data_IF_942346918641
#
_entry.id   IF_942346918641
#
_cell.length_a   1.000
_cell.length_b   1.000
_cell.length_c   1.000
_cell.angle_alpha   90.00
_cell.angle_beta   90.00
_cell.angle_gamma   90.00
#
_symmetry.space_group_name_H-M   'P 1'
#
loop_
_entity.id
_entity.type
_entity.pdbx_description
1 polymer ?
#
# COMPACT_ATOMS: atom_id res chain seq x y z
N UNK A 1 -25.03 -31.88 8.46
CA UNK A 1 -24.77 -31.51 6.80
C UNK A 1 -25.35 -29.93 7.50
N UNK A 2 -23.90 -29.24 7.60
CA UNK A 2 -24.36 -27.86 7.76
C UNK A 2 -24.80 -27.70 6.17
N UNK A 3 -25.57 -27.09 6.09
CA UNK A 3 -25.45 -25.76 4.77
C UNK A 3 -24.58 -24.75 4.98
N UNK A 4 -23.54 -25.36 3.94
CA UNK A 4 -22.22 -24.08 4.23
C UNK A 4 -23.01 -22.49 3.31
N UNK A 5 -23.56 -21.77 4.38
CA UNK A 5 -23.51 -20.63 3.69
C UNK A 5 -22.39 -20.10 2.91
N UNK A 6 -22.59 -19.74 1.88
CA UNK A 6 -21.60 -19.00 0.86
C UNK A 6 -21.42 -17.57 1.40
N UNK A 7 -20.15 -17.46 2.35
CA UNK A 7 -19.62 -16.24 3.06
C UNK A 7 -19.59 -15.34 1.59
N UNK A 8 -20.19 -14.09 2.32
CA UNK A 8 -20.46 -13.11 1.34
C UNK A 8 -19.07 -12.33 1.26
N UNK A 9 -18.51 -11.71 -0.05
CA UNK A 9 -16.61 -11.31 0.01
C UNK A 9 -17.68 -9.82 0.27
N UNK A 10 -16.80 -8.98 1.05
CA UNK A 10 -17.38 -7.44 1.08
C UNK A 10 -15.61 -6.65 1.09
N UNK A 11 -15.92 -5.56 0.16
CA UNK A 11 -15.02 -4.42 0.37
C UNK A 11 -15.05 -3.72 1.59
N UNK A 12 -13.76 -3.75 2.14
CA UNK A 12 -13.46 -2.88 3.01
C UNK A 12 -12.46 -1.79 3.17
N UNK A 13 -12.72 -1.25 3.55
CA UNK A 13 -11.78 0.42 3.15
C UNK A 13 -10.92 0.39 4.59
N UNK A 14 -9.42 0.23 4.69
CA UNK A 14 -8.72 0.41 6.23
C UNK A 14 -8.17 1.60 6.00
N UNK A 15 -8.58 2.41 7.40
CA UNK A 15 -7.35 3.62 7.27
C UNK A 15 -6.36 3.75 8.35
N UNK A 16 -5.37 3.76 8.56
CA UNK A 16 -4.67 4.27 10.38
C UNK A 16 -4.86 5.39 10.88
N UNK A 17 -4.67 5.50 12.15
CA UNK A 17 -4.84 6.35 12.99
C UNK A 17 -3.18 7.06 13.42
N UNK A 18 -3.24 8.08 13.18
CA UNK A 18 -1.60 8.52 13.60
C UNK A 18 -2.07 8.88 15.34
N UNK A 19 -0.84 8.55 16.42
CA UNK A 19 -0.94 8.36 18.14
C UNK A 19 -0.44 10.14 18.23
N UNK A 20 -0.25 10.50 19.77
CA UNK A 20 -0.34 11.60 19.97
C UNK A 20 1.36 12.04 19.87
N UNK A 21 1.91 10.63 19.98
CA UNK A 21 3.64 11.16 20.02
C UNK A 21 4.37 10.77 18.13
N UNK A 22 3.04 10.54 17.03
CA UNK A 22 3.72 10.51 16.19
C UNK A 22 3.93 11.43 16.01
N UNK A 23 5.82 11.65 14.74
CA UNK A 23 5.79 12.48 13.66
C UNK A 23 6.01 11.96 12.05
N UNK A 24 5.14 12.80 11.34
CA UNK A 24 5.39 12.53 10.19
C UNK A 24 5.68 13.61 8.32
N UNK A 25 6.47 14.29 9.63
CA UNK A 25 7.22 15.63 9.20
C UNK A 25 8.54 15.20 8.59
N UNK A 26 8.73 15.30 7.08
CA UNK A 26 9.67 15.30 6.57
C UNK A 26 11.09 14.17 6.75
N UNK A 27 10.36 12.60 7.26
CA UNK A 27 11.12 11.48 7.41
C UNK A 27 11.42 10.95 6.12
N UNK A 28 10.33 10.67 5.23
CA UNK A 28 11.03 10.17 3.82
C UNK A 28 11.56 10.81 3.09
N UNK A 29 13.10 10.17 2.60
CA UNK A 29 13.76 10.87 1.53
C UNK A 29 13.15 10.32 0.08
N UNK A 30 13.04 10.75 -0.83
CA UNK A 30 13.06 10.73 -2.26
C UNK A 30 11.28 10.75 -2.17
N UNK A 31 10.89 11.68 -1.09
CA UNK A 31 9.35 11.91 -1.40
C UNK A 31 9.14 13.40 -1.39
N UNK A 32 8.55 13.96 -1.98
CA UNK A 32 8.43 15.66 -2.45
C UNK A 32 7.68 15.88 -1.53
N UNK A 33 6.67 15.85 -1.02
CA UNK A 33 5.57 15.81 0.19
C UNK A 33 6.56 16.14 1.04
N UNK A 34 6.92 15.45 1.54
CA UNK A 34 7.91 14.77 2.85
C UNK A 34 9.23 16.06 2.74
N UNK A 35 9.83 16.02 1.88
CA UNK A 35 11.17 16.79 2.04
C UNK A 35 10.49 18.32 2.31
N UNK A 36 9.52 18.38 1.47
CA UNK A 36 9.06 20.03 1.53
C UNK A 36 8.26 20.61 3.02
N UNK A 37 8.32 19.25 4.07
CA UNK A 37 8.01 19.28 5.35
C UNK A 37 9.08 19.20 6.09
N UNK A 38 10.08 19.17 5.88
CA UNK A 38 11.37 18.75 6.65
C UNK A 38 11.41 20.24 7.32
N UNK A 39 11.57 19.52 9.05
CA UNK A 39 12.62 20.12 10.04
C UNK A 39 10.40 20.92 10.59
N UNK A 40 9.36 20.88 9.80
CA UNK A 40 8.15 20.89 10.12
C UNK A 40 7.82 20.06 11.71
N UNK A 41 6.52 20.60 12.57
CA UNK A 41 6.32 20.09 13.73
C UNK A 41 5.13 19.52 13.16
N UNK A 42 4.95 18.43 13.69
CA UNK A 42 3.85 17.27 13.34
C UNK A 42 2.93 17.61 14.13
N UNK A 43 1.20 17.80 13.74
CA UNK A 43 0.29 18.14 14.85
C UNK A 43 -0.76 16.47 14.75
N UNK A 44 -0.24 15.86 15.37
CA UNK A 44 -0.72 14.20 15.53
C UNK A 44 -2.81 14.18 15.30
N UNK A 45 -2.66 15.55 16.51
CA UNK A 45 -4.49 15.46 17.03
C UNK A 45 -5.14 15.92 15.70
N UNK A 46 -4.44 17.08 14.77
CA UNK A 46 -5.37 17.31 13.95
C UNK A 46 -5.58 16.40 12.91
N UNK A 47 -4.28 15.64 12.52
CA UNK A 47 -4.41 14.75 11.69
C UNK A 47 -5.38 13.56 11.88
N UNK A 48 -5.58 13.03 13.26
CA UNK A 48 -6.31 12.40 13.79
C UNK A 48 -7.67 12.77 13.44
N UNK A 49 -8.32 14.33 13.59
CA UNK A 49 -9.36 14.30 13.41
C UNK A 49 -10.13 14.59 12.23
N UNK A 50 -8.99 14.50 10.90
CA UNK A 50 -8.82 14.07 9.68
C UNK A 50 -9.58 12.85 9.05
N UNK A 51 -8.08 12.18 9.53
CA UNK A 51 -8.70 10.83 9.32
C UNK A 51 -10.07 9.86 9.60
N UNK A 52 -10.03 10.36 10.90
CA UNK A 52 -11.51 9.93 11.43
C UNK A 52 -12.71 10.68 10.74
N UNK A 53 -12.63 11.76 10.30
CA UNK A 53 -13.83 12.51 9.10
C UNK A 53 -13.49 11.81 8.19
N UNK A 54 -12.95 11.43 7.29
CA UNK A 54 -12.87 10.88 6.43
C UNK A 54 -13.47 8.73 6.19
N UNK A 55 -12.79 8.54 7.64
CA UNK A 55 -13.57 7.45 8.01
C UNK A 55 -15.33 7.48 8.01
N UNK A 56 -15.75 8.51 8.37
CA UNK A 56 -16.86 8.94 9.03
C UNK A 56 -17.57 8.89 7.83
N UNK A 57 -17.15 9.83 6.49
CA UNK A 57 -17.55 9.80 4.88
C UNK A 57 -17.95 8.68 4.10
N UNK A 58 -16.86 7.56 4.27
CA UNK A 58 -17.15 6.14 3.97
C UNK A 58 -18.31 5.97 4.93
N UNK A 59 -18.35 5.49 5.96
CA UNK A 59 -19.55 4.99 7.01
C UNK A 59 -20.78 5.70 5.86
N UNK A 60 -20.85 6.89 6.06
CA UNK A 60 -21.90 7.36 5.79
C UNK A 60 -22.77 7.38 4.26
N UNK A 61 -21.66 6.72 3.46
CA UNK A 61 -22.21 6.45 2.10
C UNK A 61 -21.98 4.53 1.84
N UNK A 62 -22.44 4.19 3.01
CA UNK A 62 -22.42 2.88 3.62
C UNK A 62 -21.40 1.51 3.49
N UNK A 63 -20.45 2.28 2.86
CA UNK A 63 -19.13 1.29 2.74
C UNK A 63 -18.47 0.70 4.32
N UNK A 64 -17.67 -0.44 4.22
CA UNK A 64 -17.59 -1.22 5.38
C UNK A 64 -15.79 -0.56 5.81
N UNK A 65 -15.73 -0.13 6.75
CA UNK A 65 -14.52 0.62 7.76
C UNK A 65 -13.90 -0.11 8.27
N UNK A 66 -12.40 -0.33 8.18
CA UNK A 66 -11.69 -0.69 8.97
C UNK A 66 -10.58 -0.05 9.32
N UNK A 67 -10.25 -0.29 11.09
CA UNK A 67 -9.29 1.03 11.12
C UNK A 67 -7.93 0.46 11.77
N UNK A 68 -6.69 0.67 11.15
CA UNK A 68 -5.32 0.24 12.23
C UNK A 68 -5.28 1.27 13.54
N UNK A 69 -5.02 0.64 14.57
CA UNK A 69 -4.55 1.64 15.32
C UNK A 69 -2.90 2.17 15.73
N UNK A 70 -2.94 3.46 16.22
CA UNK A 70 -1.22 4.05 16.21
C UNK A 70 -0.57 2.52 17.05
N UNK A 71 0.19 2.79 16.58
CA UNK A 71 1.99 1.81 16.89
C UNK A 71 2.15 2.62 18.39
N UNK A 72 2.67 2.15 19.49
CA UNK A 72 3.23 2.75 20.25
C UNK A 72 4.77 3.44 19.53
N UNK A 73 5.05 4.68 20.11
CA UNK A 73 6.14 5.82 19.59
C UNK A 73 6.14 6.20 21.34
N UNK A 74 7.64 6.58 20.95
CA UNK A 74 9.13 6.29 20.15
C UNK A 74 8.86 4.27 19.97
N UNK A 75 9.84 3.98 19.08
CA UNK A 75 9.72 2.77 19.12
C UNK A 75 11.15 2.59 19.73
N UNK A 76 10.65 2.05 21.04
CA UNK A 76 11.95 1.64 22.17
C UNK A 76 12.76 0.77 21.30
N UNK A 77 11.85 -0.70 21.22
CA UNK A 77 12.69 -1.92 20.96
C UNK A 77 13.38 -1.91 19.61
N UNK A 78 12.92 -0.94 18.37
CA UNK A 78 13.98 -0.64 17.41
C UNK A 78 14.82 0.20 17.80
N UNK A 79 15.11 1.00 18.78
CA UNK A 79 16.14 1.92 19.16
C UNK A 79 17.21 1.13 20.01
N UNK A 80 16.99 -0.13 21.07
CA UNK A 80 17.32 -0.71 21.76
C UNK A 80 18.57 -1.71 20.47
N UNK A 81 17.75 -1.89 19.56
CA UNK A 81 18.27 -2.70 18.64
C UNK A 81 19.54 -2.21 17.62
N UNK A 82 19.82 -0.83 17.97
CA UNK A 82 20.49 0.20 17.23
C UNK A 82 21.37 0.33 18.64
N UNK A 83 20.92 -0.18 20.06
CA UNK A 83 22.26 0.28 21.26
C UNK A 83 22.32 1.50 21.50
N UNK A 84 20.73 1.89 21.50
CA UNK A 84 20.43 3.45 22.21
C UNK A 84 18.80 3.23 22.47
N UNK A 85 18.96 4.26 23.71
CA UNK A 85 17.64 4.66 23.83
C UNK A 85 17.05 5.99 23.65
N UNK A 86 15.53 6.08 24.01
CA UNK A 86 14.81 7.82 23.77
C UNK A 86 15.54 8.84 24.14
N UNK A 87 16.26 8.63 25.07
CA UNK A 87 16.96 9.66 26.06
C UNK A 87 18.41 9.65 25.41
N UNK A 88 18.90 9.07 24.74
CA UNK A 88 20.38 8.75 24.04
C UNK A 88 20.68 9.11 22.88
N UNK A 89 19.20 8.25 22.30
CA UNK A 89 19.40 8.53 20.26
C UNK A 89 20.13 9.86 19.90
N UNK A 90 20.78 9.26 18.62
CA UNK A 90 20.67 10.87 17.43
C UNK A 90 19.82 11.14 17.28
N UNK A 91 19.39 12.30 17.02
CA UNK A 91 18.23 13.06 16.40
C UNK A 91 17.58 12.49 15.53
N UNK A 92 18.39 12.40 14.55
CA UNK A 92 17.99 11.28 13.34
C UNK A 92 17.26 9.90 13.57
N UNK A 93 17.83 9.15 14.47
CA UNK A 93 17.25 8.12 15.28
C UNK A 93 15.88 8.03 16.11
N UNK A 94 16.01 9.10 16.75
CA UNK A 94 14.76 9.22 17.91
C UNK A 94 13.56 9.56 16.77
N UNK A 95 14.25 10.79 15.52
CA UNK A 95 13.08 11.15 14.90
C UNK A 95 12.54 10.23 13.89
N UNK A 96 12.91 8.98 13.24
CA UNK A 96 12.12 7.53 12.83
C UNK A 96 12.15 7.30 13.70
N UNK A 97 12.23 6.56 14.62
CA UNK A 97 11.29 6.18 16.11
C UNK A 97 10.15 6.67 16.35
N UNK A 98 9.77 7.86 16.31
CA UNK A 98 8.42 8.39 16.35
C UNK A 98 7.91 8.57 15.07
N UNK A 99 8.31 7.71 14.17
CA UNK A 99 7.52 7.51 12.71
C UNK A 99 5.91 7.47 12.28
N UNK A 100 5.36 8.37 11.90
CA UNK A 100 3.54 7.40 11.67
C UNK A 100 3.38 7.03 11.15
N UNK A 101 4.41 6.67 10.00
CA UNK A 101 4.13 6.21 8.85
C UNK A 101 2.74 4.66 8.53
N UNK A 102 3.28 3.90 9.97
CA UNK A 102 2.11 2.72 10.21
C UNK A 102 1.26 3.60 10.06
N UNK A 103 0.06 4.71 9.92
CA UNK A 103 -0.93 5.06 9.45
C UNK A 103 -1.36 4.99 7.95
N UNK A 104 -0.49 4.38 7.07
CA UNK A 104 -0.61 4.34 5.76
C UNK A 104 -1.17 3.43 5.74
N UNK A 105 -2.84 2.56 5.11
CA UNK A 105 -2.84 1.56 5.60
C UNK A 105 -2.44 0.64 3.82
N UNK A 106 -1.71 1.57 2.63
CA UNK A 106 -1.61 1.01 1.68
C UNK A 106 0.06 0.52 1.86
N UNK A 107 0.64 1.04 2.84
CA UNK A 107 1.65 0.13 2.95
C UNK A 107 1.84 -1.02 4.12
N UNK A 108 0.40 -1.36 4.54
CA UNK A 108 0.08 -2.60 5.85
C UNK A 108 0.60 -3.83 5.22
N UNK A 109 -0.39 -4.40 3.79
CA UNK A 109 -0.01 -5.63 3.44
C UNK A 109 -0.55 -5.50 1.97
N UNK A 110 -0.08 -6.49 0.91
CA UNK A 110 -0.78 -7.01 -0.17
C UNK A 110 -1.99 -7.90 0.13
N UNK A 111 -3.27 -7.61 0.07
CA UNK A 111 -4.06 -8.72 0.33
C UNK A 111 -4.39 -9.29 -1.20
N UNK A 112 -4.46 -10.79 -1.05
CA UNK A 112 -5.09 -11.22 -2.22
C UNK A 112 -6.63 -11.96 -1.54
N UNK A 113 -7.68 -11.91 -2.20
CA UNK A 113 -9.00 -12.43 -2.15
C UNK A 113 -9.38 -13.69 -2.24
N UNK A 114 -9.97 -14.78 -1.38
CA UNK A 114 -10.46 -15.98 -1.38
C UNK A 114 -10.70 -16.46 -3.23
N UNK A 115 -10.89 -15.53 -3.88
CA UNK A 115 -11.64 -16.23 -4.81
C UNK A 115 -10.22 -16.14 -5.87
N UNK A 116 -9.02 -15.22 -5.71
CA UNK A 116 -7.92 -15.50 -6.79
C UNK A 116 -6.74 -16.44 -6.50
N UNK A 117 -7.17 -17.41 -4.82
CA UNK A 117 -6.38 -18.06 -4.13
C UNK A 117 -6.62 -19.61 -4.31
N UNK A 118 -5.30 -20.43 -5.28
CA UNK A 118 -5.58 -22.19 -4.98
C UNK A 118 -6.23 -22.43 -3.64
N UNK A 119 -6.45 -21.76 -2.53
CA UNK A 119 -6.82 -22.78 -1.52
C UNK A 119 -8.36 -22.37 -1.13
N UNK A 120 -8.36 -20.81 -1.37
CA UNK A 120 -9.85 -20.73 -1.43
C UNK A 120 -9.80 -19.85 0.05
N UNK A 121 -9.21 -19.21 0.90
CA UNK A 121 -8.40 -18.35 1.33
C UNK A 121 -8.36 -17.21 1.68
N UNK A 122 -8.36 -16.25 2.32
CA UNK A 122 -7.74 -14.48 1.60
C UNK A 122 -6.64 -14.27 2.83
N UNK A 123 -5.85 -14.32 1.62
CA UNK A 123 -4.25 -14.10 1.98
C UNK A 123 -3.82 -12.68 2.12
N UNK A 124 -2.88 -12.15 3.25
CA UNK A 124 -2.27 -11.09 3.77
C UNK A 124 -1.07 -11.21 3.90
N UNK A 125 -0.12 -10.80 3.16
CA UNK A 125 1.71 -10.66 3.84
C UNK A 125 1.98 -9.47 4.06
N UNK A 126 2.32 -9.30 5.18
CA UNK A 126 2.88 -8.02 5.71
C UNK A 126 3.89 -7.17 4.98
N UNK A 127 3.88 -5.98 4.25
CA UNK A 127 5.15 -4.82 3.99
C UNK A 127 6.34 -5.15 4.63
N UNK A 128 7.56 -5.10 4.18
CA UNK A 128 8.77 -5.30 4.88
C UNK A 128 9.39 -3.78 4.99
N UNK A 129 9.03 -3.03 4.12
CA UNK A 129 9.15 -1.97 4.19
C UNK A 129 10.70 -1.31 4.20
N UNK A 130 11.18 -2.44 3.65
CA UNK A 130 12.79 -2.44 4.03
C UNK A 130 14.04 -0.96 3.45
N UNK A 131 13.16 -0.30 2.24
CA UNK A 131 13.62 0.79 1.57
C UNK A 131 13.92 2.01 2.75
N UNK A 132 13.08 2.18 3.33
CA UNK A 132 13.25 3.44 4.18
C UNK A 132 13.13 3.18 6.09
N UNK A 133 14.48 3.72 6.63
CA UNK A 133 14.77 3.18 7.95
C UNK A 133 13.33 3.50 8.98
N UNK A 134 12.64 4.51 8.75
CA UNK A 134 11.55 5.02 9.91
C UNK A 134 10.15 4.42 9.18
N UNK A 135 10.24 3.63 8.47
CA UNK A 135 8.81 2.38 8.37
C UNK A 135 9.59 0.64 7.97
N UNK A 136 10.92 0.33 8.39
CA UNK A 136 11.51 -0.95 7.78
C UNK A 136 11.25 -1.28 9.56
N UNK A 137 10.32 -0.60 10.74
CA UNK A 137 10.20 -1.25 12.39
C UNK A 137 9.35 -1.42 12.28
N UNK A 138 8.16 -1.30 11.23
CA UNK A 138 6.80 -1.22 11.56
C UNK A 138 5.74 -2.52 11.74
N UNK A 139 6.57 -3.49 10.68
CA UNK A 139 5.99 -4.52 10.43
C UNK A 139 5.68 -5.24 11.25
N UNK A 140 6.12 -5.52 12.68
CA UNK A 140 5.73 -6.29 13.38
C UNK A 140 4.35 -5.76 14.03
N UNK A 141 4.10 -4.58 14.84
CA UNK A 141 3.12 -4.25 14.86
C UNK A 141 2.14 -4.18 13.80
N UNK A 142 2.07 -3.86 12.83
CA UNK A 142 1.19 -4.04 11.67
C UNK A 142 0.91 -5.62 11.86
N UNK A 143 1.46 -6.61 11.48
CA UNK A 143 1.51 -8.56 11.49
C UNK A 143 0.65 -8.81 12.85
N UNK A 144 0.87 -7.81 13.78
CA UNK A 144 -0.16 -8.41 15.19
C UNK A 144 -1.51 -7.83 15.02
N UNK A 145 -1.60 -6.39 14.65
CA UNK A 145 -2.75 -6.28 14.23
C UNK A 145 -3.73 -6.89 13.49
N UNK A 146 -3.29 -7.15 12.50
CA UNK A 146 -3.68 -8.08 11.34
C UNK A 146 -4.26 -9.38 11.91
N UNK A 147 -2.76 -10.01 12.68
CA UNK A 147 -3.39 -11.49 12.97
C UNK A 147 -4.70 -11.51 13.80
N UNK A 148 -4.89 -9.86 14.61
CA UNK A 148 -6.45 -9.65 15.64
C UNK A 148 -7.40 -9.94 14.65
N UNK A 149 -7.28 -8.67 13.58
CA UNK A 149 -8.46 -8.30 13.15
C UNK A 149 -8.71 -9.81 12.42
N UNK A 150 -8.14 -10.53 11.27
CA UNK A 150 -8.34 -11.62 10.66
C UNK A 150 -7.77 -13.25 11.18
N UNK A 151 -8.40 -12.92 12.43
CA UNK A 151 -8.18 -14.30 13.30
C UNK A 151 -9.32 -15.34 13.32
N UNK A 152 -9.60 -15.26 11.68
CA UNK A 152 -10.58 -15.97 11.40
C UNK A 152 -10.13 -17.32 10.24
N UNK A 153 -10.43 -18.48 10.30
CA UNK A 153 -10.05 -19.75 9.13
C UNK A 153 -9.84 -19.50 7.61
N UNK A 154 -10.99 -18.29 7.18
CA UNK A 154 -11.24 -17.59 5.93
C UNK A 154 -9.73 -16.93 6.04
N UNK A 155 -8.82 -16.48 6.38
CA UNK A 155 -7.58 -15.90 6.14
C UNK A 155 -6.38 -16.11 6.39
N UNK A 156 -5.36 -16.02 6.27
CA UNK A 156 -4.16 -16.40 6.43
C UNK A 156 -2.97 -15.28 6.41
N UNK A 157 -2.75 -15.09 7.29
CA UNK A 157 -2.11 -14.05 7.82
C UNK A 157 -0.59 -13.99 7.52
N UNK A 158 0.31 -13.76 6.58
CA UNK A 158 1.81 -14.22 6.38
C UNK A 158 2.92 -12.80 7.36
N UNK A 159 3.80 -13.61 7.40
CA UNK A 159 4.97 -12.31 7.66
C UNK A 159 5.72 -11.99 6.46
N UNK A 160 6.50 -10.94 6.53
CA UNK A 160 7.09 -10.22 5.69
C UNK A 160 8.04 -10.70 4.66
N UNK A 161 8.06 -10.75 3.79
CA UNK A 161 8.79 -11.16 2.77
C UNK A 161 10.57 -10.70 2.90
N UNK A 162 11.35 -12.00 3.21
CA UNK A 162 12.74 -11.50 3.76
C UNK A 162 13.79 -10.23 2.98
N UNK A 163 14.21 -9.42 3.69
CA UNK A 163 15.53 -8.52 2.99
C UNK A 163 16.49 -9.52 2.16
N UNK A 164 16.99 -8.60 1.35
CA UNK A 164 16.71 -7.47 0.97
C UNK A 164 16.15 -6.99 -0.26
N UNK A 165 14.84 -7.94 -0.25
CA UNK A 165 13.83 -7.81 -1.54
C UNK A 165 12.78 -6.57 -0.57
N UNK A 166 12.73 -5.64 -1.11
CA UNK A 166 12.08 -4.74 -1.10
C UNK A 166 10.62 -4.83 -0.68
N UNK A 167 9.85 -4.84 -0.55
CA UNK A 167 7.87 -4.94 -0.06
C UNK A 167 7.47 -3.82 0.10
N UNK A 168 6.73 -3.17 -0.66
CA UNK A 168 5.71 -1.85 -0.23
C UNK A 168 4.18 -2.11 0.01
N UNK A 169 3.92 -3.12 0.35
CA UNK A 169 2.85 -4.07 0.08
C UNK A 169 1.71 -3.37 -1.06
N UNK A 170 0.29 -3.04 -0.69
CA UNK A 170 -0.41 -2.85 -1.71
C UNK A 170 -0.15 -1.57 -2.22
N UNK A 171 0.63 -0.07 -2.05
CA UNK A 171 0.88 0.32 -2.60
C UNK A 171 1.56 0.08 -4.35
N UNK A 172 1.62 -1.25 -4.12
CA UNK A 172 2.40 -1.27 -5.75
C UNK A 172 1.54 -2.45 -6.13
N UNK A 173 0.67 -2.79 -5.88
CA UNK A 173 -0.59 -3.85 -6.17
C UNK A 173 -1.85 -3.47 -6.15
N UNK A 174 -2.63 -3.75 -6.87
CA UNK A 174 -3.49 -3.45 -7.42
C UNK A 174 -4.42 -5.42 -7.92
N UNK A 175 -6.01 -5.35 -8.18
CA UNK A 175 -6.84 -6.25 -8.17
C UNK A 175 -7.89 -5.75 -9.31
N UNK A 176 -7.66 -6.35 -9.97
CA UNK A 176 -9.10 -5.89 -11.07
C UNK A 176 -10.40 -7.22 -11.52
N UNK A 177 -11.27 -7.07 -11.22
CA UNK A 177 -12.51 -7.91 -11.41
C UNK A 177 -13.73 -7.70 -11.54
N UNK A 178 -14.61 -8.63 -12.87
CA UNK A 178 -15.91 -7.89 -12.50
C UNK A 178 -16.62 -7.74 -11.47
N UNK A 179 -16.38 -8.38 -10.60
CA UNK A 179 -17.14 -8.20 -9.07
C UNK A 179 -16.39 -8.14 -7.92
N UNK A 180 -16.27 -8.06 -7.53
CA UNK A 180 -15.57 -8.21 -5.80
C UNK A 180 -16.01 -9.94 -5.40
N UNK A 181 -16.50 -10.49 -5.75
CA UNK A 181 -16.98 -12.29 -5.76
C UNK A 181 -16.08 -12.64 -6.90
N UNK A 182 -15.56 -12.31 -7.85
CA UNK A 182 -15.72 -12.71 -8.91
C UNK A 182 -13.82 -13.21 -8.99
N UNK A 183 -13.48 -13.90 -9.66
CA UNK A 183 -11.97 -14.52 -9.92
C UNK A 183 -11.13 -13.01 -10.29
N UNK A 184 -10.25 -12.42 -9.99
CA UNK A 184 -9.59 -11.15 -10.80
C UNK A 184 -8.33 -11.72 -10.85
N UNK A 185 -7.66 -10.57 -11.59
CA UNK A 185 -6.71 -10.12 -12.13
C UNK A 185 -5.40 -9.42 -10.88
N UNK A 186 -4.28 -9.96 -10.01
CA UNK A 186 -3.51 -9.26 -9.53
C UNK A 186 -2.33 -8.52 -10.38
N UNK A 187 -2.32 -7.03 -10.08
CA UNK A 187 -1.39 -6.79 -10.58
C UNK A 187 -0.15 -6.08 -9.59
N UNK A 188 1.07 -6.88 -10.09
CA UNK A 188 2.01 -6.54 -8.91
C UNK A 188 3.11 -5.64 -10.10
N UNK A 189 3.65 -4.60 -9.49
CA UNK A 189 4.10 -2.71 -9.95
C UNK A 189 5.18 -3.28 -9.30
N UNK A 190 6.18 -3.46 -10.07
CA UNK A 190 7.99 -3.39 -9.64
C UNK A 190 8.92 -2.38 -10.63
N UNK A 191 9.72 -1.91 -9.88
CA UNK A 191 10.69 -1.21 -10.48
C UNK A 191 12.36 -1.61 -10.82
N UNK A 192 12.46 -1.05 -11.54
CA UNK A 192 13.96 -1.93 -11.90
C UNK A 192 15.20 -0.58 -11.46
N UNK A 193 15.02 0.23 -11.96
CA UNK A 193 16.22 1.51 -11.71
C UNK A 193 16.53 2.06 -10.62
N UNK A 194 18.03 2.69 -10.39
CA UNK A 194 18.23 3.43 -9.30
C UNK A 194 18.41 4.99 -10.18
N UNK A 195 17.70 5.79 -9.45
CA UNK A 195 18.08 7.20 -10.06
C UNK A 195 17.88 7.89 -8.80
N UNK A 196 17.24 9.46 -8.82
CA UNK A 196 17.25 10.50 -8.13
C UNK A 196 16.40 9.57 -6.64
N UNK A 197 15.71 8.94 -7.01
CA UNK A 197 14.51 8.28 -6.69
C UNK A 197 14.66 6.64 -6.79
N UNK A 198 14.83 5.84 -5.95
CA UNK A 198 15.16 4.92 -6.14
C UNK A 198 14.10 3.63 -6.23
N UNK A 199 13.65 2.91 -7.14
CA UNK A 199 12.62 1.54 -6.94
C UNK A 199 12.62 1.34 -5.79
N UNK A 200 11.33 1.22 -4.83
CA UNK A 200 11.35 0.69 -3.60
C UNK A 200 10.43 -1.12 -3.65
N UNK A 201 9.60 -1.00 -4.75
CA UNK A 201 9.19 -2.77 -4.77
C UNK A 201 10.15 -3.16 -5.70
N UNK A 202 10.53 -4.69 -5.49
CA UNK A 202 11.28 -5.32 -5.65
C UNK A 202 10.64 -6.42 -6.37
N UNK A 203 10.92 -6.99 -7.59
CA UNK A 203 9.86 -7.69 -8.67
C UNK A 203 10.00 -9.29 -8.05
N UNK A 204 11.00 -9.99 -7.42
CA UNK A 204 11.16 -11.07 -6.49
C UNK A 204 10.16 -11.07 -5.29
N UNK A 205 10.50 -9.96 -4.67
CA UNK A 205 9.44 -9.82 -3.77
C UNK A 205 7.98 -10.23 -4.10
N UNK A 206 7.25 -9.49 -5.13
CA UNK A 206 6.02 -9.12 -5.84
C UNK A 206 5.96 -10.41 -6.08
N UNK A 207 6.67 -11.16 -7.06
CA UNK A 207 6.65 -13.09 -7.28
C UNK A 207 6.44 -14.07 -6.22
N UNK A 208 7.30 -13.31 -4.78
CA UNK A 208 7.23 -14.35 -3.94
C UNK A 208 5.71 -14.13 -3.26
N UNK A 209 5.39 -12.71 -2.70
CA UNK A 209 4.19 -12.70 -2.51
C UNK A 209 2.88 -13.57 -3.18
N UNK A 210 2.84 -13.52 -4.83
CA UNK A 210 2.16 -14.28 -5.56
C UNK A 210 2.49 -15.69 -5.18
N UNK A 211 3.08 -15.70 -5.49
CA UNK A 211 3.75 -17.97 -4.99
C UNK A 211 3.08 -17.76 -3.41
N UNK A 212 3.36 -17.36 -2.37
CA UNK A 212 3.08 -17.57 -1.15
C UNK A 212 1.58 -17.79 -0.81
N UNK A 213 0.90 -16.38 -1.82
CA UNK A 213 -0.72 -16.50 -1.65
C UNK A 213 -1.47 -17.82 -2.50
N UNK A 214 -0.90 -18.44 -3.13
CA UNK A 214 -1.51 -19.33 -4.55
C UNK A 214 -2.41 -18.51 -5.72
N UNK A 215 -1.65 -17.37 -6.11
CA UNK A 215 -2.30 -16.41 -7.02
C UNK A 215 -2.46 -17.23 -8.44
N UNK A 216 -3.92 -17.37 -8.59
CA UNK A 216 -4.12 -18.11 -10.26
C UNK A 216 -3.75 -17.02 -11.08
N UNK A 217 -4.05 -15.72 -11.47
CA UNK A 217 -3.60 -14.88 -11.93
C UNK A 217 -2.95 -13.59 -12.01
N UNK A 218 -2.08 -13.66 -12.12
CA UNK A 218 -0.90 -12.23 -11.94
C UNK A 218 -0.70 -11.60 -13.14
N UNK A 219 -0.08 -10.41 -13.17
CA UNK A 219 0.51 -9.71 -14.39
C UNK A 219 1.32 -8.89 -13.03
N UNK A 220 2.86 -9.33 -13.66
CA UNK A 220 3.82 -8.37 -12.89
C UNK A 220 4.28 -7.23 -14.24
N UNK A 221 4.19 -5.88 -13.83
CA UNK A 221 4.21 -5.06 -14.49
C UNK A 221 5.41 -3.93 -14.38
N UNK A 222 6.22 -3.60 -14.93
CA UNK A 222 7.39 -2.64 -14.60
C UNK A 222 6.71 -1.11 -14.49
N UNK A 223 7.01 -0.20 -13.21
CA UNK A 223 6.08 0.98 -13.41
C UNK A 223 7.67 1.59 -14.51
N UNK A 224 6.87 3.09 -14.92
CA UNK A 224 7.95 3.68 -15.52
C UNK A 224 8.97 4.25 -14.68
N UNK A 225 10.19 4.28 -15.45
CA UNK A 225 11.55 5.26 -14.67
C UNK A 225 11.25 6.49 -14.92
N UNK A 226 10.69 7.00 -15.76
CA UNK A 226 10.54 8.59 -15.83
C UNK A 226 9.70 8.91 -14.88
N UNK A 227 8.51 7.88 -14.29
CA UNK A 227 7.36 8.25 -12.65
C UNK A 227 7.97 8.25 -12.07
N UNK A 228 9.11 6.94 -11.70
CA UNK A 228 9.72 6.62 -10.45
C UNK A 228 10.64 8.31 -10.40
N UNK A 229 11.66 8.70 -11.28
CA UNK A 229 12.53 9.66 -11.49
C UNK A 229 11.96 10.93 -11.37
N UNK A 230 10.68 11.16 -11.66
CA UNK A 230 9.76 12.43 -11.20
C UNK A 230 9.77 11.94 -10.03
N UNK A 231 9.33 11.16 -9.29
CA UNK A 231 9.20 11.58 -7.61
C UNK A 231 7.87 10.23 -7.52
N UNK A 232 7.35 9.34 -7.75
CA UNK A 232 6.28 8.59 -8.03
C UNK A 232 7.07 7.38 -7.85
N UNK A 233 7.31 7.07 -6.65
CA UNK A 233 8.35 6.06 -6.01
C UNK A 233 7.26 4.58 -5.25
N UNK A 234 5.67 4.79 -5.61
CA UNK A 234 4.94 3.57 -5.44
C UNK A 234 4.09 3.89 -6.85
N UNK A 235 3.41 2.82 -7.17
CA UNK A 235 2.33 2.64 -8.12
C UNK A 235 1.05 3.41 -7.42
N UNK A 236 0.55 3.71 -6.35
CA UNK A 236 -0.44 4.38 -5.67
C UNK A 236 -0.04 6.18 -6.09
N UNK A 237 0.88 6.31 -6.61
CA UNK A 237 1.25 7.91 -6.99
C UNK A 237 0.75 7.93 -7.98
N UNK A 238 0.28 7.30 -9.35
CA UNK A 238 0.09 6.95 -10.87
C UNK A 238 -0.48 5.98 -11.31
N UNK A 239 -1.21 5.16 -10.83
CA UNK A 239 -2.35 4.73 -11.06
C UNK A 239 -3.49 3.71 -9.37
N UNK A 240 -4.81 3.65 -9.56
CA UNK A 240 -5.53 3.33 -8.79
C UNK A 240 -6.41 1.96 -9.53
N UNK A 241 -6.89 1.10 -8.94
CA UNK A 241 -7.96 0.16 -9.41
C UNK A 241 -9.04 0.06 -8.53
N UNK A 242 -10.10 -0.60 -8.94
CA UNK A 242 -11.42 -0.90 -8.11
C UNK A 242 -12.07 -1.88 -9.07
N UNK A 243 -12.70 -3.20 -8.87
CA UNK A 243 -13.31 -4.05 -9.35
C UNK A 243 -12.75 -3.76 -11.08
N UNK A 244 -13.48 -3.47 -12.17
CA UNK A 244 -13.46 -3.61 -13.18
C UNK A 244 -12.56 -2.21 -13.83
N UNK A 245 -12.53 -0.59 -13.36
CA UNK A 245 -11.76 0.27 -13.37
C UNK A 245 -10.48 0.71 -13.30
N UNK A 246 -9.60 0.42 -13.98
CA UNK A 246 -8.15 0.68 -14.04
C UNK A 246 -8.25 2.48 -14.27
N UNK A 247 -7.51 3.27 -13.21
CA UNK A 247 -7.42 5.13 -13.39
C UNK A 247 -5.98 4.90 -13.12
N UNK A 248 -5.45 5.31 -14.05
CA UNK A 248 -4.13 5.42 -14.61
C UNK A 248 -3.44 6.84 -15.26
N UNK A 249 -2.05 7.42 -15.12
CA UNK A 249 -1.63 8.35 -15.89
C UNK A 249 -1.10 7.65 -17.21
N UNK A 250 -1.17 8.05 -18.66
CA UNK A 250 -0.21 7.20 -19.63
C UNK A 250 1.16 7.60 -19.46
N UNK A 251 1.63 7.73 -18.13
CA UNK A 251 3.37 7.37 -17.98
C UNK A 251 3.40 6.87 -16.92
N UNK A 252 2.19 5.85 -16.09
CA UNK A 252 2.57 4.57 -15.29
C UNK A 252 3.27 3.61 -15.36
N UNK A 253 3.13 3.02 -16.37
CA UNK A 253 3.87 1.88 -16.66
C UNK A 253 4.77 2.08 -18.39
N UNK A 254 5.78 0.93 -18.02
CA UNK A 254 7.14 1.23 -18.53
C UNK A 254 6.44 0.45 -20.31
N UNK A 255 6.22 -0.64 -20.16
CA UNK A 255 5.21 -1.38 -21.43
C UNK A 255 3.69 -1.09 -21.17
N UNK A 256 2.98 -0.06 -21.57
CA UNK A 256 1.81 0.32 -21.16
C UNK A 256 0.46 -0.55 -22.13
N UNK A 257 1.31 -0.12 -23.23
CA UNK A 257 0.50 -0.80 -24.59
C UNK A 257 0.61 -2.46 -24.09
N UNK A 258 1.96 -3.23 -24.06
CA UNK A 258 1.95 -4.51 -23.76
C UNK A 258 0.82 -5.09 -22.47
N UNK A 259 0.93 -4.47 -21.51
CA UNK A 259 0.15 -4.40 -20.13
C UNK A 259 -1.37 -4.59 -20.28
N UNK A 260 -1.76 -3.17 -20.98
CA UNK A 260 -2.83 -3.17 -21.61
C UNK A 260 -3.70 -4.33 -22.32
N UNK A 261 -2.72 -4.76 -23.24
CA UNK A 261 -3.22 -5.65 -24.28
C UNK A 261 -3.87 -7.09 -22.97
N UNK A 262 -2.84 -7.78 -22.31
CA UNK A 262 -2.14 -8.80 -21.23
C UNK A 262 -3.56 -8.62 -20.29
N UNK A 263 -3.92 -7.60 -19.97
CA UNK A 263 -4.99 -6.94 -18.85
C UNK A 263 -6.41 -7.78 -20.04
N UNK A 264 -6.65 -6.90 -20.77
CA UNK A 264 -7.77 -6.63 -21.83
C UNK A 264 -8.15 -8.52 -22.01
N UNK A 265 -6.85 -9.11 -22.37
CA UNK A 265 -6.90 -10.77 -22.85
C UNK A 265 -7.10 -11.77 -21.11
N UNK A 266 -7.17 -11.13 -20.34
CA UNK A 266 -7.03 -12.15 -18.89
C UNK A 266 -8.65 -11.15 -18.23
N UNK A 267 -9.04 -9.93 -18.59
CA UNK A 267 -10.32 -9.35 -18.07
C UNK A 267 -10.76 -8.57 -19.26
N UNK A 268 -11.73 -9.40 -20.47
CA UNK A 268 -11.79 -8.38 -21.40
C UNK A 268 -13.40 -7.03 -20.90
N UNK A 269 -13.73 -7.34 -19.68
CA UNK A 269 -14.51 -6.21 -19.64
C UNK A 269 -14.15 -5.05 -18.91
N UNK A 270 -12.75 -4.72 -18.20
CA UNK A 270 -11.48 -4.03 -17.85
C UNK A 270 -12.23 -2.45 -18.83
N UNK A 271 -12.51 -1.65 -17.84
CA UNK A 271 -12.36 -0.10 -18.13
C UNK A 271 -11.27 0.81 -17.99
N UNK A 272 -10.37 1.17 -19.02
CA UNK A 272 -9.05 1.92 -18.34
C UNK A 272 -9.47 3.11 -18.88
N UNK A 273 -9.42 4.04 -17.68
CA UNK A 273 -9.50 5.32 -17.44
C UNK A 273 -7.88 6.50 -17.70
N UNK A 274 -7.14 6.36 -18.81
CA UNK A 274 -6.55 6.70 -18.81
C UNK A 274 -6.14 8.58 -18.79
N UNK A 275 -5.18 8.80 -17.85
CA UNK A 275 -5.21 10.56 -17.66
C UNK A 275 -4.02 10.85 -18.59
N UNK A 276 -4.03 11.65 -19.54
CA UNK A 276 -2.91 12.00 -20.35
C UNK A 276 -2.28 13.39 -19.64
N UNK A 277 -1.02 13.64 -20.31
CA UNK A 277 0.14 14.73 -19.31
C UNK A 277 -0.89 15.69 -20.20
N UNK A 278 -1.42 16.04 -21.37
CA UNK A 278 -2.13 17.08 -21.73
C UNK A 278 -3.10 17.76 -20.85
N UNK A 279 -3.98 16.65 -20.27
CA UNK A 279 -4.50 17.10 -19.19
C UNK A 279 -4.43 17.24 -17.42
N UNK A 280 -3.16 16.30 -17.24
CA UNK A 280 -3.17 16.25 -16.19
C UNK A 280 -1.00 16.29 -16.21
N UNK A 281 -0.02 17.00 -15.93
CA UNK A 281 0.92 16.37 -15.91
C UNK A 281 1.43 15.88 -14.60
N UNK A 282 2.80 15.37 -15.40
CA UNK A 282 3.15 13.82 -14.13
C UNK A 282 3.59 14.36 -13.17
N UNK A 283 3.59 15.45 -13.40
CA UNK A 283 4.44 16.69 -11.88
C UNK A 283 3.18 17.25 -11.19
N UNK A 284 1.79 17.72 -11.99
CA UNK A 284 0.61 17.76 -11.41
C UNK A 284 -0.07 16.74 -10.41
N UNK A 285 -0.14 15.53 -10.94
CA UNK A 285 -0.28 14.39 -10.54
C UNK A 285 0.18 13.65 -9.10
N UNK A 286 1.82 14.14 -9.43
CA UNK A 286 2.44 13.70 -8.13
C UNK A 286 2.69 14.71 -7.13
N UNK A 287 1.93 16.07 -7.31
CA UNK A 287 2.13 16.62 -6.37
C UNK A 287 0.97 16.96 -5.46
N UNK A 288 -0.48 16.89 -6.60
CA UNK A 288 -1.90 16.48 -5.65
C UNK A 288 -1.90 15.10 -5.22
N UNK A 289 -1.45 14.38 -5.33
CA UNK A 289 -1.84 13.22 -5.27
C UNK A 289 -2.94 12.32 -5.92
N UNK A 290 -2.99 12.90 -6.59
CA UNK A 290 -4.51 12.48 -7.77
C UNK A 290 -5.03 10.97 -7.49
N UNK A 291 -3.64 10.21 -7.85
CA UNK A 291 -4.16 8.40 -7.82
C UNK A 291 -4.01 7.70 -7.05
N UNK A 292 -3.09 8.69 -5.55
CA UNK A 292 -3.60 8.36 -4.29
C UNK A 292 -4.49 8.24 -3.39
N UNK A 293 -5.79 7.89 -3.75
CA UNK A 293 -7.17 7.73 -4.16
C UNK A 293 -8.05 6.97 -3.80
N UNK A 294 -9.07 6.81 -3.48
CA UNK A 294 -9.79 5.43 -3.26
C UNK A 294 -10.56 5.46 -3.96
N UNK A 295 -10.72 4.25 -4.97
CA UNK A 295 -11.95 3.63 -5.84
C UNK A 295 -13.13 3.34 -5.04
N UNK A 296 -13.71 3.42 -5.18
CA UNK A 296 -14.79 2.48 -4.05
C UNK A 296 -16.18 2.10 -5.17
N UNK A 297 -16.64 0.90 -4.32
CA UNK A 297 -18.12 0.20 -4.88
C UNK A 297 -19.31 0.48 -4.26
N UNK A 298 -20.19 1.48 -4.78
CA UNK A 298 -21.27 2.29 -4.11
C UNK A 298 -23.05 1.00 -4.50
#
# INVERSE_FOLDING_TARGET
MSRGGKMAIVEINFDGLIGPSHNYAGLSLGNLASAKNAGGTAQPRAAALQGIAKMRANIALGLTQGVFLPQSRPDRAWLASLGCAPETAPSGLLANALSASSMWAANAATVSPAADTEDGTCHLSVANLVTMPHRSHEWQGTLAQLRLAFANPAFTVHGPIPAPFGDEGAANHMRLSATHEAPGVEIFVYGVTGGPFPARQHIEASKAVARIHGVSRAIFVQQSEEAIAAGAFHNDVVAVANERVLFAHELAFADKDGFYRDLRALLPQVEIVEVPTAAVSLTDAIQSYLFNAQLVTL
#
